data_IF_022937290062
#
_entry.id   IF_022937290062
#
_cell.length_a   1.000
_cell.length_b   1.000
_cell.length_c   1.000
_cell.angle_alpha   90.00
_cell.angle_beta   90.00
_cell.angle_gamma   90.00
#
_symmetry.space_group_name_H-M   'P 1'
#
loop_
_entity.id
_entity.type
_entity.pdbx_description
1 polymer ?
#
# COMPACT_ATOMS: atom_id res chain seq x y z
N UNK A 1 -2.06 22.00 12.51
CA UNK A 1 -2.19 20.35 12.03
C UNK A 1 -1.01 19.64 12.49
N UNK A 2 -1.14 18.64 13.36
CA UNK A 2 0.28 17.95 14.11
C UNK A 2 0.62 17.27 12.19
N UNK A 3 1.83 17.03 11.95
CA UNK A 3 2.39 16.40 10.99
C UNK A 3 2.30 14.45 11.64
N UNK A 4 2.00 13.86 10.59
CA UNK A 4 1.42 13.05 10.31
C UNK A 4 3.31 12.00 10.98
N UNK A 5 4.04 12.29 10.25
CA UNK A 5 5.37 11.99 10.81
C UNK A 5 5.52 12.09 12.68
N UNK A 6 5.30 13.17 12.75
CA UNK A 6 5.81 13.06 14.12
C UNK A 6 4.97 12.57 15.03
N UNK A 7 4.02 12.65 14.69
CA UNK A 7 2.52 11.14 15.49
C UNK A 7 3.74 10.39 15.55
N UNK A 8 3.92 9.33 14.18
CA UNK A 8 4.63 8.33 14.33
C UNK A 8 5.62 8.22 14.59
N UNK A 9 6.42 8.96 14.83
CA UNK A 9 7.91 9.34 15.52
C UNK A 9 8.02 9.61 17.20
N UNK A 10 6.75 10.08 17.23
CA UNK A 10 6.49 10.48 19.02
C UNK A 10 4.93 10.22 19.85
N UNK A 11 4.91 8.96 19.62
CA UNK A 11 3.20 8.35 19.90
C UNK A 11 2.97 8.68 21.61
N UNK A 12 4.06 8.62 21.97
CA UNK A 12 3.91 8.70 23.61
C UNK A 12 3.77 10.29 23.95
N UNK A 13 4.43 11.15 22.87
CA UNK A 13 4.24 12.52 23.53
C UNK A 13 3.18 12.97 23.33
N UNK A 14 2.52 13.06 21.89
CA UNK A 14 1.11 13.19 21.44
C UNK A 14 0.22 12.98 22.08
N UNK A 15 -0.05 11.75 22.77
CA UNK A 15 -0.75 10.53 23.59
C UNK A 15 -0.79 11.45 24.99
N UNK A 16 0.51 12.02 25.86
CA UNK A 16 0.20 13.05 27.08
C UNK A 16 0.16 14.35 26.15
N UNK A 17 0.20 15.00 25.52
CA UNK A 17 -0.39 16.21 25.48
C UNK A 17 -2.15 15.92 24.72
N UNK A 18 -2.46 14.83 24.28
CA UNK A 18 -4.06 15.01 24.17
C UNK A 18 -4.91 14.40 25.55
N UNK A 19 -4.47 14.03 26.30
CA UNK A 19 -4.52 13.43 27.81
C UNK A 19 -4.33 14.85 28.34
N UNK A 20 -3.39 15.46 28.65
CA UNK A 20 -3.46 17.36 29.50
C UNK A 20 -4.57 18.09 28.80
N UNK A 21 -5.19 17.96 27.44
CA UNK A 21 -5.82 18.90 27.12
C UNK A 21 -7.43 18.10 27.28
N UNK A 22 -7.61 16.87 28.08
CA UNK A 22 -9.04 15.96 27.79
C UNK A 22 -9.09 15.80 26.49
N UNK A 23 -8.13 15.52 25.68
CA UNK A 23 -8.85 15.21 23.69
C UNK A 23 -9.09 13.90 24.03
N UNK A 24 -10.27 13.27 23.91
CA UNK A 24 -10.05 11.38 23.52
C UNK A 24 -9.98 11.17 22.08
N UNK A 25 -8.86 11.93 20.88
CA UNK A 25 -8.83 11.30 19.72
C UNK A 25 -8.19 9.89 20.19
N UNK A 26 -8.20 9.36 19.49
CA UNK A 26 -7.88 7.86 18.77
C UNK A 26 -6.56 8.20 18.39
N UNK A 27 -5.47 8.36 18.68
CA UNK A 27 -4.26 8.28 17.85
C UNK A 27 -3.66 7.01 17.66
N UNK A 28 -4.27 5.59 18.58
CA UNK A 28 -3.94 4.36 18.00
C UNK A 28 -4.36 3.64 17.03
N UNK A 29 -5.88 4.20 16.77
CA UNK A 29 -6.43 3.71 15.57
C UNK A 29 -5.87 4.67 14.29
N UNK A 30 -5.58 6.23 14.39
CA UNK A 30 -4.90 6.71 13.30
C UNK A 30 -3.51 6.13 12.95
N UNK A 31 -2.76 5.38 13.84
CA UNK A 31 -1.61 5.01 13.46
C UNK A 31 -1.78 3.56 12.81
N UNK A 32 -2.93 2.67 13.28
CA UNK A 32 -3.06 1.86 12.80
C UNK A 32 -3.52 1.84 11.44
N UNK A 33 -4.23 2.39 11.45
CA UNK A 33 -4.81 2.83 9.72
C UNK A 33 -3.93 3.44 8.89
N UNK A 34 -2.46 4.31 9.50
CA UNK A 34 -1.58 4.85 8.21
C UNK A 34 -0.94 3.59 8.26
N UNK A 35 -0.42 2.64 9.03
CA UNK A 35 0.35 1.26 8.92
C UNK A 35 -0.28 0.21 8.20
N UNK A 36 -1.70 0.11 7.88
CA UNK A 36 -2.38 -0.52 7.14
C UNK A 36 -1.73 0.19 5.74
N UNK A 37 -2.40 1.28 5.53
CA UNK A 37 -2.24 2.51 4.19
C UNK A 37 -1.04 2.43 3.79
N UNK A 38 0.02 2.03 4.20
CA UNK A 38 1.82 1.83 4.28
C UNK A 38 1.89 0.52 3.38
N UNK A 39 1.33 -0.70 4.31
CA UNK A 39 1.29 -2.08 3.75
C UNK A 39 0.55 -1.84 2.55
N UNK A 40 -0.96 -1.41 2.04
CA UNK A 40 -1.08 -1.47 0.88
C UNK A 40 -0.48 -1.05 -0.06
N UNK A 41 -0.01 0.39 0.08
CA UNK A 41 0.85 1.08 -0.50
C UNK A 41 2.18 -0.21 -1.31
N UNK A 42 2.89 -0.57 -0.45
CA UNK A 42 4.25 -1.14 -0.33
C UNK A 42 3.41 -2.51 -1.26
N UNK A 43 2.65 -3.46 -0.70
CA UNK A 43 1.92 -3.78 -1.65
C UNK A 43 1.76 -4.03 -3.89
N UNK A 44 1.44 -2.56 -3.60
CA UNK A 44 0.76 -2.44 -4.79
C UNK A 44 2.17 -2.18 -6.02
N UNK A 45 2.98 -0.88 -5.30
CA UNK A 45 4.42 -0.99 -5.64
C UNK A 45 4.92 -2.49 -6.09
N UNK A 46 5.13 -2.89 -4.90
CA UNK A 46 5.85 -4.91 -5.26
C UNK A 46 5.08 -5.46 -6.53
N UNK A 47 3.53 -4.88 -6.88
CA UNK A 47 2.76 -5.57 -8.28
C UNK A 47 3.47 -4.94 -9.48
N UNK A 48 3.50 -3.71 -9.24
CA UNK A 48 4.20 -2.57 -10.29
C UNK A 48 5.25 -3.03 -10.60
N UNK A 49 6.48 -3.37 -9.73
CA UNK A 49 7.72 -4.25 -9.98
C UNK A 49 7.74 -5.41 -10.51
N UNK A 50 6.73 -6.49 -10.08
CA UNK A 50 6.40 -7.63 -10.68
C UNK A 50 6.02 -8.03 -12.30
N UNK A 51 4.95 -6.46 -12.37
CA UNK A 51 4.68 -6.14 -14.05
C UNK A 51 5.55 -6.05 -14.96
N UNK A 52 6.39 -5.35 -15.17
CA UNK A 52 7.19 -4.61 -15.83
C UNK A 52 8.35 -6.50 -16.42
N UNK A 53 8.78 -7.52 -15.39
CA UNK A 53 9.37 -8.09 -16.38
C UNK A 53 8.26 -9.28 -16.40
N UNK A 54 7.41 -9.37 -16.30
CA UNK A 54 6.29 -10.46 -16.83
C UNK A 54 6.05 -9.77 -18.76
N UNK A 55 5.90 -8.55 -18.78
CA UNK A 55 5.36 -7.69 -20.04
C UNK A 55 6.62 -8.00 -20.61
N UNK A 56 8.01 -7.72 -20.12
CA UNK A 56 9.14 -7.88 -21.10
C UNK A 56 9.09 -9.56 -21.76
N UNK A 57 8.91 -10.31 -20.83
CA UNK A 57 9.32 -12.09 -20.93
C UNK A 57 7.96 -12.27 -21.76
N UNK A 58 6.52 -11.49 -22.13
CA UNK A 58 5.81 -11.75 -23.06
C UNK A 58 6.44 -11.55 -24.57
N UNK A 59 7.17 -9.96 -24.71
CA UNK A 59 7.86 -9.76 -26.07
C UNK A 59 8.68 -11.06 -26.87
N UNK A 60 9.09 -12.06 -26.17
CA UNK A 60 10.31 -12.62 -26.54
C UNK A 60 9.80 -14.12 -26.01
N UNK A 61 8.55 -14.41 -25.50
CA UNK A 61 8.48 -15.33 -25.29
C UNK A 61 7.50 -16.09 -26.37
N UNK A 62 7.28 -18.09 -26.22
CA UNK A 62 6.65 -18.70 -27.25
C UNK A 62 5.05 -18.53 -27.05
N UNK A 63 4.27 -18.71 -28.35
CA UNK A 63 2.86 -18.63 -28.24
C UNK A 63 2.13 -19.30 -27.19
N UNK A 64 2.59 -20.36 -26.88
CA UNK A 64 2.03 -20.99 -25.40
C UNK A 64 2.26 -20.18 -24.07
N UNK A 65 3.48 -19.65 -24.04
CA UNK A 65 3.70 -19.32 -22.57
C UNK A 65 3.30 -18.00 -23.23
N UNK A 66 3.14 -17.09 -24.14
CA UNK A 66 2.30 -15.71 -24.14
C UNK A 66 1.02 -15.46 -23.73
N UNK A 67 0.29 -17.09 -23.55
CA UNK A 67 -1.03 -16.88 -23.49
C UNK A 67 -1.11 -17.14 -21.12
N UNK A 68 -0.07 -17.52 -20.85
CA UNK A 68 -0.18 -17.68 -19.89
C UNK A 68 0.96 -16.76 -19.12
N UNK A 69 1.30 -15.92 -19.82
CA UNK A 69 2.26 -15.42 -19.17
C UNK A 69 0.98 -13.97 -19.12
N UNK A 70 0.40 -13.59 -20.34
CA UNK A 70 -0.98 -12.68 -20.55
C UNK A 70 -1.69 -12.63 -19.62
N UNK A 71 -2.58 -14.03 -19.07
CA UNK A 71 -3.17 -13.96 -17.91
C UNK A 71 -2.88 -14.01 -16.72
N UNK A 72 -1.39 -14.28 -16.47
CA UNK A 72 -0.80 -13.74 -15.34
C UNK A 72 -0.23 -11.76 -15.30
N UNK A 73 -0.11 -11.15 -16.42
CA UNK A 73 -0.44 -9.63 -16.09
C UNK A 73 -1.66 -9.49 -16.33
N UNK A 74 -3.12 -9.67 -16.43
CA UNK A 74 -4.20 -9.45 -16.60
C UNK A 74 -4.59 -9.48 -14.92
N UNK A 75 -4.08 -10.68 -14.22
CA UNK A 75 -4.31 -10.79 -12.77
C UNK A 75 -3.74 -9.72 -12.27
N UNK A 76 -2.43 -9.74 -12.26
CA UNK A 76 -1.63 -8.63 -11.74
C UNK A 76 -2.26 -7.07 -11.82
N UNK A 77 -2.54 -7.51 -12.53
CA UNK A 77 -3.60 -6.05 -13.04
C UNK A 77 -4.67 -5.17 -12.59
N UNK A 78 -5.75 -6.47 -12.46
CA UNK A 78 -6.64 -6.34 -11.42
C UNK A 78 -6.35 -6.40 -9.86
N UNK A 79 -5.84 -6.83 -9.34
CA UNK A 79 -4.99 -6.68 -7.97
C UNK A 79 -4.60 -5.79 -7.70
N UNK A 80 -3.68 -5.27 -8.67
CA UNK A 80 -3.32 -3.72 -8.30
C UNK A 80 -4.67 -2.81 -8.37
N UNK A 81 -5.33 -2.67 -9.24
CA UNK A 81 -6.64 -1.81 -9.60
C UNK A 81 -7.57 -1.76 -8.15
N UNK A 82 -7.39 -3.17 -7.73
CA UNK A 82 -8.40 -3.09 -6.18
C UNK A 82 -7.86 -2.55 -5.04
N UNK A 83 -6.07 -3.27 -5.26
CA UNK A 83 -5.70 -2.23 -4.08
C UNK A 83 -5.83 -0.75 -4.33
N UNK A 84 -5.62 -0.08 -5.39
CA UNK A 84 -5.52 1.52 -5.73
C UNK A 84 -6.91 1.67 -5.43
N UNK A 85 -8.02 1.41 -5.57
CA UNK A 85 -9.02 1.57 -4.48
C UNK A 85 -9.23 1.21 -3.29
N UNK A 86 -8.66 0.55 -2.61
CA UNK A 86 -8.48 0.41 -1.16
C UNK A 86 -7.41 1.58 -0.54
N UNK A 87 -6.59 2.47 -1.03
CA UNK A 87 -5.20 3.01 -1.06
C UNK A 87 -6.19 4.77 -1.11
N UNK A 88 -6.99 4.92 -1.89
CA UNK A 88 -7.96 5.87 -2.59
C UNK A 88 -8.50 6.26 -1.08
#
# INVERSE_FOLDING_TARGET
MLSLDFIRQNPQVVREGLDRRRDSQNIDELLRLTEQKRGLVTRCDGLYAALKPLKEAVRVASLERRTELSKRIKAISQDIRQLELQIA
#
